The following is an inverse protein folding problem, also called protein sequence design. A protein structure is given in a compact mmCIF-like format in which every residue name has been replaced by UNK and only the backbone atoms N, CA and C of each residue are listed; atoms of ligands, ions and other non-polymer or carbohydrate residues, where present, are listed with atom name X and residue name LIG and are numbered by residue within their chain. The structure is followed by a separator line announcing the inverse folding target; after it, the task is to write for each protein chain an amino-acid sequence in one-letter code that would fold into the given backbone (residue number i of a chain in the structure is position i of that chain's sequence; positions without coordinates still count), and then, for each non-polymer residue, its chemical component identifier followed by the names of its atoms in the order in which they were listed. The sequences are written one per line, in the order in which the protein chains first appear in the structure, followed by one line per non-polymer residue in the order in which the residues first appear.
data_IF_144848370241
#
_entry.id   IF_144848370241
#
_cell.length_a   1.000
_cell.length_b   1.000
_cell.length_c   1.000
_cell.angle_alpha   90.00
_cell.angle_beta   90.00
_cell.angle_gamma   90.00
#
_symmetry.space_group_name_H-M   'P 1'
#
loop_
_entity.id
_entity.type
_entity.pdbx_description
1 polymer ?
#
# COMPACT_ATOMS: atom_id res chain seq x y z
N UNK A 1 2.96 -2.43 19.98
CA UNK A 1 3.90 -1.50 18.36
C UNK A 1 2.35 -0.43 17.74
N UNK A 2 3.04 0.53 16.80
CA UNK A 2 1.78 1.20 16.22
C UNK A 2 1.36 0.81 15.68
N UNK A 3 -0.17 1.12 15.54
CA UNK A 3 -0.81 0.47 13.75
C UNK A 3 -0.54 1.39 13.06
N UNK A 4 -0.49 0.94 11.69
CA UNK A 4 -0.10 1.42 10.59
C UNK A 4 -1.65 1.90 9.70
N UNK A 5 -1.97 2.78 9.67
CA UNK A 5 -2.86 2.93 9.05
C UNK A 5 -2.06 3.15 6.93
N UNK A 6 -3.40 2.35 5.94
CA UNK A 6 -2.82 2.14 4.82
C UNK A 6 -4.31 2.42 4.11
N UNK A 7 -3.99 4.05 3.03
CA UNK A 7 -4.77 4.35 2.40
C UNK A 7 -4.89 4.13 0.91
N UNK A 8 -5.46 3.58 -0.23
CA UNK A 8 -5.54 3.56 -1.00
C UNK A 8 -5.82 4.93 -2.28
N UNK A 9 -4.91 5.68 -2.09
CA UNK A 9 -4.92 7.31 -2.31
C UNK A 9 -4.83 7.55 -4.11
N UNK A 10 -4.63 6.86 -4.68
CA UNK A 10 -4.42 6.89 -6.38
C UNK A 10 -4.90 4.93 -7.10
N UNK A 11 -5.10 5.59 -7.85
CA UNK A 11 -5.43 3.83 -8.91
C UNK A 11 -5.22 4.26 -10.72
N UNK A 12 -4.40 3.97 -11.11
CA UNK A 12 -4.07 3.83 -12.21
C UNK A 12 -4.17 2.97 -12.95
N UNK A 13 -4.29 3.67 -14.86
CA UNK A 13 -4.27 2.32 -15.54
C UNK A 13 -3.95 2.87 -16.95
N UNK A 14 -3.33 1.87 -17.33
CA UNK A 14 -2.46 2.08 -18.74
C UNK A 14 -2.88 0.99 -19.71
N UNK A 15 -4.18 1.66 -20.30
CA UNK A 15 -5.09 0.78 -21.71
C UNK A 15 -4.13 0.45 -22.80
N UNK A 16 -2.76 1.30 -23.19
CA UNK A 16 -1.98 0.76 -24.26
C UNK A 16 -1.05 0.01 -23.87
N UNK A 17 -0.55 -0.41 -22.59
CA UNK A 17 0.27 -2.05 -22.10
C UNK A 17 -0.93 -2.99 -22.10
N UNK A 18 -2.15 -2.39 -21.37
CA UNK A 18 -2.62 -3.70 -21.24
C UNK A 18 -3.34 -4.51 -22.42
N UNK A 19 -3.59 -3.21 -23.72
CA UNK A 19 -3.90 -3.94 -25.05
C UNK A 19 -2.76 -4.70 -25.59
N UNK A 20 -1.33 -4.36 -25.52
CA UNK A 20 -0.46 -4.87 -26.07
C UNK A 20 -0.15 -6.04 -25.47
N UNK A 21 0.06 -6.40 -24.08
CA UNK A 21 0.40 -7.59 -23.34
C UNK A 21 -0.69 -7.99 -22.40
N UNK A 22 -1.78 -8.07 -22.15
CA UNK A 22 -2.38 -8.55 -21.15
C UNK A 22 -3.36 -9.60 -21.94
N UNK A 23 -3.56 -10.85 -21.28
CA UNK A 23 -4.49 -10.75 -22.09
C UNK A 23 -5.81 -10.42 -21.18
N UNK A 24 -6.92 -10.52 -21.57
CA UNK A 24 -8.38 -10.78 -21.24
C UNK A 24 -8.54 -11.14 -19.60
N UNK A 25 -8.82 -10.44 -18.44
CA UNK A 25 -9.20 -10.33 -17.01
C UNK A 25 -10.50 -10.59 -16.76
N UNK A 26 -10.99 -11.25 -16.15
CA UNK A 26 -12.18 -11.51 -15.75
C UNK A 26 -12.79 -10.96 -14.20
N UNK A 27 -11.52 -10.98 -13.72
CA UNK A 27 -11.46 -10.10 -12.15
C UNK A 27 -10.21 -8.78 -11.72
N UNK A 28 -10.80 -7.96 -12.21
CA UNK A 28 -10.26 -7.16 -11.57
C UNK A 28 -9.83 -6.87 -10.32
N UNK A 29 -9.07 -5.65 -10.05
CA UNK A 29 -8.96 -5.20 -8.84
C UNK A 29 -9.87 -4.29 -8.22
N UNK A 30 -10.75 -4.98 -7.30
CA UNK A 30 -11.91 -3.85 -7.04
C UNK A 30 -11.50 -2.91 -5.53
N UNK A 31 -10.15 -2.84 -5.48
CA UNK A 31 -9.50 -1.19 -4.67
C UNK A 31 -10.20 0.14 -5.08
N UNK A 32 -11.14 0.71 -4.26
CA UNK A 32 -11.66 2.06 -4.46
C UNK A 32 -10.60 2.92 -3.85
N UNK A 33 -10.41 4.19 -4.60
CA UNK A 33 -9.84 5.30 -4.25
C UNK A 33 -10.27 5.64 -2.90
N UNK A 34 -9.90 5.66 -1.39
CA UNK A 34 -10.19 6.60 -0.19
C UNK A 34 -10.74 5.34 0.68
N UNK A 35 -10.09 4.08 0.18
CA UNK A 35 -10.51 3.01 0.70
C UNK A 35 -9.23 2.74 2.01
N UNK A 36 -9.49 2.44 3.02
CA UNK A 36 -8.60 2.15 4.06
C UNK A 36 -8.43 0.86 5.35
N UNK A 37 -7.27 0.66 5.63
CA UNK A 37 -6.90 -0.66 6.61
C UNK A 37 -6.64 0.08 7.37
N UNK A 38 -6.29 -0.47 8.52
CA UNK A 38 -5.30 -0.68 9.55
C UNK A 38 -4.72 -1.92 10.02
N UNK A 39 -2.97 -1.85 9.92
CA UNK A 39 -2.43 -2.79 10.54
C UNK A 39 -2.64 -3.00 11.92
N UNK A 40 -2.31 -4.41 12.12
CA UNK A 40 -2.29 -4.25 13.88
C UNK A 40 -1.33 -5.15 14.13
N UNK A 41 0.42 -4.67 15.02
CA UNK A 41 1.17 -5.84 15.16
C UNK A 41 1.96 -6.00 14.07
N UNK A 42 2.20 -5.00 12.72
CA UNK A 42 2.67 -5.34 11.44
C UNK A 42 2.03 -6.49 10.82
N UNK A 43 1.00 -6.88 11.31
CA UNK A 43 0.40 -7.99 10.28
C UNK A 43 -0.86 -7.24 9.24
N UNK A 44 -0.72 -8.18 8.71
CA UNK A 44 -2.26 -7.98 7.31
C UNK A 44 -3.24 -7.45 7.56
N UNK A 45 -3.86 -6.72 7.15
CA UNK A 45 -5.21 -6.56 7.60
C UNK A 45 -6.41 -7.55 7.07
N UNK A 46 -7.39 -7.67 7.30
CA UNK A 46 -8.34 -8.11 6.97
C UNK A 46 -9.21 -8.29 5.53
N UNK A 47 -9.07 -8.62 4.70
CA UNK A 47 -9.44 -8.29 3.35
C UNK A 47 -8.51 -7.24 2.55
N UNK A 48 -7.41 -7.47 2.66
CA UNK A 48 -6.24 -6.71 1.89
C UNK A 48 -5.88 -7.71 0.92
N UNK A 49 -5.59 -6.88 -0.48
CA UNK A 49 -4.62 -7.77 -1.38
C UNK A 49 -3.21 -8.47 -1.08
N UNK A 50 -3.35 -9.66 -1.21
CA UNK A 50 -2.20 -10.56 -0.86
C UNK A 50 -0.90 -9.76 -1.54
N UNK A 51 -1.03 -9.51 -3.18
CA UNK A 51 -0.31 -9.01 -3.77
C UNK A 51 0.57 -8.05 -3.28
N UNK A 52 -0.64 -6.93 -3.21
CA UNK A 52 0.01 -5.47 -2.24
C UNK A 52 0.49 -5.84 -1.15
N UNK A 53 0.08 -6.41 -0.02
CA UNK A 53 0.63 -6.57 0.91
C UNK A 53 2.35 -7.15 0.56
N UNK A 54 2.72 -8.11 -0.08
CA UNK A 54 4.19 -8.34 -0.47
C UNK A 54 4.55 -7.24 -0.65
N UNK A 55 4.81 -6.52 -1.57
CA UNK A 55 4.85 -5.08 -2.12
C UNK A 55 5.45 -4.01 -0.28
N UNK A 56 4.11 -3.85 0.50
CA UNK A 56 4.39 -2.92 1.31
C UNK A 56 4.77 -3.76 2.91
N UNK A 57 4.13 -4.80 2.99
CA UNK A 57 4.54 -5.26 4.38
C UNK A 57 6.20 -4.78 5.10
N UNK A 58 7.42 -4.74 4.09
CA UNK A 58 8.33 -4.40 4.85
C UNK A 58 8.25 -3.29 6.08
N UNK A 59 7.60 -2.13 4.90
CA UNK A 59 6.99 -0.92 5.06
C UNK A 59 6.57 -0.77 6.59
N UNK A 60 5.28 -1.50 6.17
CA UNK A 60 4.38 -1.65 7.65
C UNK A 60 5.03 -1.93 8.98
N UNK A 61 6.09 -3.18 8.60
CA UNK A 61 6.57 -3.91 9.93
C UNK A 61 7.54 -2.19 10.74
N UNK A 62 7.81 -1.98 9.81
CA UNK A 62 8.79 -0.84 10.12
C UNK A 62 8.31 0.51 10.91
N UNK A 63 7.53 0.55 10.01
CA UNK A 63 6.86 1.97 10.61
C UNK A 63 6.32 1.54 12.21
N UNK A 64 5.84 -0.01 12.57
CA UNK A 64 5.09 -0.41 13.09
C UNK A 64 5.72 -0.74 14.55
N UNK A 65 7.11 -0.45 14.20
CA UNK A 65 8.19 -0.33 15.43
C UNK A 65 8.53 0.44 15.85
N UNK A 66 8.32 1.38 15.39
CA UNK A 66 8.55 3.16 15.82
C UNK A 66 9.92 3.34 14.56
N UNK A 67 10.02 2.52 13.86
CA UNK A 67 11.11 2.91 12.55
C UNK A 67 10.34 4.34 11.41
N UNK A 68 10.96 4.46 10.52
CA UNK A 68 10.74 5.55 9.40
C UNK A 68 12.19 5.87 8.61
N UNK A 69 11.61 7.41 8.20
CA UNK A 69 13.10 7.88 7.37
C UNK A 69 13.30 7.16 6.42
N UNK A 70 12.68 6.35 5.36
CA UNK A 70 12.81 5.78 4.47
C UNK A 70 13.16 6.81 3.22
N UNK A 71 14.71 6.05 3.02
CA UNK A 71 15.35 6.71 1.96
C UNK A 71 16.13 7.74 2.17
N UNK A 72 15.67 8.32 3.68
CA UNK A 72 16.34 9.48 4.05
C UNK A 72 15.11 10.27 4.03
N UNK A 73 15.10 11.55 3.24
CA UNK A 73 14.61 12.78 3.53
C UNK A 73 13.11 12.33 1.86
N UNK A 74 12.84 11.39 2.10
CA UNK A 74 11.93 10.70 0.70
C UNK A 74 10.86 11.34 1.00
N UNK A 75 10.03 10.89 2.22
CA UNK A 75 8.47 11.09 2.33
C UNK A 75 8.76 12.98 3.54
N UNK A 76 7.89 13.76 3.19
CA UNK A 76 7.33 14.51 3.98
C UNK A 76 7.64 14.18 5.36
N UNK A 77 6.47 13.65 5.41
CA UNK A 77 6.85 13.02 7.25
C UNK A 77 7.69 11.79 7.11
N UNK A 78 8.38 11.79 7.76
CA UNK A 78 9.81 10.69 8.07
C UNK A 78 8.63 9.45 8.42
N UNK A 79 7.48 9.43 9.41
CA UNK A 79 6.80 7.96 9.35
C UNK A 79 5.59 7.77 8.87
N UNK A 80 5.86 7.91 7.60
CA UNK A 80 4.97 7.60 6.38
C UNK A 80 5.72 7.34 4.97
N UNK A 81 4.77 6.49 4.36
CA UNK A 81 5.17 5.37 3.08
C UNK A 81 4.70 5.79 1.96
N UNK A 82 4.84 6.18 0.70
CA UNK A 82 3.71 6.66 -0.19
C UNK A 82 4.46 5.05 -1.10
N UNK A 83 3.59 4.10 -1.30
CA UNK A 83 3.95 2.64 -2.22
C UNK A 83 2.74 2.53 -3.34
N UNK A 84 3.36 1.34 -4.02
CA UNK A 84 2.35 0.59 -5.30
C UNK A 84 2.37 -0.87 -4.84
N UNK A 85 0.88 -1.54 -5.19
CA UNK A 85 1.32 -2.76 -5.78
C UNK A 85 1.69 -2.92 -6.83
N UNK A 86 2.10 -4.42 -7.13
CA UNK A 86 2.97 -4.42 -8.18
C UNK A 86 2.47 -5.39 -9.36
N UNK A 87 1.07 -4.79 -9.99
CA UNK A 87 0.49 -4.60 -11.12
C UNK A 87 0.89 -3.32 -11.93
N UNK A 88 1.43 -3.91 -13.25
CA UNK A 88 1.95 -2.68 -13.90
C UNK A 88 1.03 -2.22 -15.27
N UNK A 89 -0.23 -2.63 -14.44
CA UNK A 89 -1.20 -2.62 -15.91
C UNK A 89 -2.26 -1.44 -15.25
N UNK A 90 -2.66 -1.96 -13.86
CA UNK A 90 -3.25 -0.85 -13.14
C UNK A 90 -2.61 -0.60 -11.76
N UNK A 91 -1.49 -0.05 -11.56
CA UNK A 91 -1.24 0.42 -10.05
C UNK A 91 -1.92 1.26 -9.45
N UNK A 92 -1.94 1.00 -8.28
CA UNK A 92 -2.78 1.34 -7.04
C UNK A 92 -1.40 1.88 -5.81
N UNK A 93 -1.25 3.00 -5.38
CA UNK A 93 -0.74 3.73 -5.18
C UNK A 93 -1.42 3.84 -3.44
N UNK A 94 -0.30 3.19 -2.44
CA UNK A 94 -1.09 3.37 -0.83
C UNK A 94 0.03 4.45 -0.36
N UNK A 95 -0.88 5.28 0.68
CA UNK A 95 -0.27 5.80 1.50
C UNK A 95 -0.55 5.13 3.10
N UNK A 96 1.07 5.08 3.55
CA UNK A 96 0.75 4.18 5.04
C UNK A 96 1.98 5.32 5.81
N UNK A 97 0.51 5.59 6.98
CA UNK A 97 0.90 6.28 7.97
C UNK A 97 1.08 5.55 9.31
N UNK A 98 2.43 5.58 10.59
CA UNK A 98 2.45 5.28 11.57
C UNK A 98 1.52 6.14 12.44
N UNK A 99 0.08 5.27 13.14
CA UNK A 99 -0.78 6.03 14.27
C UNK A 99 -0.04 6.29 15.88
N UNK A 100 -0.52 7.45 16.31
CA UNK A 100 0.12 7.29 17.36
C UNK A 100 -0.61 6.64 18.54
N UNK A 101 -1.56 5.28 18.18
CA UNK A 101 -1.96 4.31 19.08
C UNK A 101 -1.02 3.25 18.97
N UNK A 102 -1.28 2.58 20.01
CA UNK A 102 -0.46 1.48 20.69
C UNK A 102 -1.33 0.48 20.39
N UNK A 103 -0.94 -1.19 19.87
CA UNK A 103 -1.50 -1.81 20.57
C UNK A 103 -1.04 -2.30 21.78
#
# INVERSE_FOLDING_TARGET
MKKVKITAVRRTCYPDLMAQYENPMVDACEVNIGDTWVSVNGEKPDGFCNAAWECIASFVKTLAQGGGHFYGDWMKNPYTAMLSCNDGFRPVSYYLEALEEET
#
